data_IF_604726485039
#
_entry.id   IF_604726485039
#
_cell.length_a   1.000
_cell.length_b   1.000
_cell.length_c   1.000
_cell.angle_alpha   90.00
_cell.angle_beta   90.00
_cell.angle_gamma   90.00
#
_symmetry.space_group_name_H-M   'P 1'
#
loop_
_entity.id
_entity.type
_entity.pdbx_description
1 polymer ?
#
# COMPACT_ATOMS: atom_id res chain seq x y z
N UNK A 1 6.48 11.37 31.88
CA UNK A 1 6.44 10.64 31.01
C UNK A 1 5.32 11.55 29.92
N UNK A 2 5.36 12.05 29.14
CA UNK A 2 4.86 13.21 28.46
C UNK A 2 4.64 11.74 27.08
N UNK A 3 3.12 11.00 26.85
CA UNK A 3 2.61 10.48 25.82
C UNK A 3 2.49 11.53 24.80
N UNK A 4 3.79 11.08 23.72
CA UNK A 4 3.60 12.11 22.66
C UNK A 4 2.39 11.38 21.69
N UNK A 5 1.15 11.83 21.98
CA UNK A 5 -0.03 11.50 20.74
C UNK A 5 0.45 11.79 19.58
N UNK A 6 1.16 10.69 18.62
CA UNK A 6 1.11 10.71 17.36
C UNK A 6 -0.40 10.79 16.92
N UNK A 7 -0.17 11.92 16.19
CA UNK A 7 -1.49 12.53 14.86
C UNK A 7 -1.74 11.31 14.09
N UNK A 8 -2.87 10.18 13.78
CA UNK A 8 -3.12 9.20 12.98
C UNK A 8 -3.13 10.16 11.63
N UNK A 9 -2.10 10.01 10.62
CA UNK A 9 -1.57 10.74 9.17
C UNK A 9 -2.78 10.34 8.52
N UNK A 10 -2.95 11.05 7.37
CA UNK A 10 -4.16 10.52 6.74
C UNK A 10 -4.13 9.49 5.54
N UNK A 11 -2.34 8.64 5.22
CA UNK A 11 -2.39 7.33 5.35
C UNK A 11 -2.76 6.25 6.16
N UNK A 12 -2.52 6.29 7.42
CA UNK A 12 -2.97 5.58 8.34
C UNK A 12 -4.99 5.50 8.55
N UNK A 13 -5.44 7.15 8.69
CA UNK A 13 -6.67 6.89 9.20
C UNK A 13 -7.44 6.62 7.83
N UNK A 14 -7.07 6.46 6.26
CA UNK A 14 -7.80 6.28 5.38
C UNK A 14 -7.72 4.43 5.00
N UNK A 15 -6.27 4.45 5.56
CA UNK A 15 -6.34 2.88 5.19
C UNK A 15 -7.13 2.10 6.33
N UNK A 16 -7.10 2.20 7.64
CA UNK A 16 -7.68 1.76 8.80
C UNK A 16 -9.29 1.82 8.32
N UNK A 17 -9.41 2.86 7.83
CA UNK A 17 -11.19 3.28 7.75
C UNK A 17 -11.62 2.06 6.72
N UNK A 18 -10.84 2.53 5.58
CA UNK A 18 -10.95 1.46 4.23
C UNK A 18 -10.83 -0.08 4.06
N UNK A 19 -9.77 -0.87 5.00
CA UNK A 19 -9.17 -2.04 4.88
C UNK A 19 -9.17 -1.90 6.30
N UNK A 20 -10.26 -2.08 7.02
CA UNK A 20 -9.98 -2.62 9.07
C UNK A 20 -9.31 -3.86 9.24
N UNK A 21 -9.88 -4.90 8.12
CA UNK A 21 -9.39 -6.39 7.50
C UNK A 21 -8.22 -6.77 8.16
N UNK A 22 -7.24 -5.20 6.94
CA UNK A 22 -6.05 -5.41 7.07
C UNK A 22 -4.89 -5.17 8.22
N UNK A 23 -5.73 -4.80 8.95
CA UNK A 23 -4.69 -4.61 10.24
C UNK A 23 -5.58 -5.06 11.72
N UNK A 24 -6.54 -5.96 11.60
CA UNK A 24 -7.15 -6.75 12.35
C UNK A 24 -6.18 -7.72 13.26
N UNK A 25 -5.59 -8.49 12.62
CA UNK A 25 -4.68 -9.15 13.00
C UNK A 25 -3.41 -8.79 13.62
N UNK A 26 -3.24 -7.58 13.52
CA UNK A 26 -2.21 -6.62 13.97
C UNK A 26 -1.83 -6.07 15.56
N UNK A 27 -2.99 -7.13 16.49
CA UNK A 27 -3.07 -6.89 17.92
C UNK A 27 -2.15 -6.79 18.72
N UNK A 28 -0.89 -6.72 18.43
CA UNK A 28 0.90 -6.71 19.31
C UNK A 28 1.18 -5.57 18.39
N UNK A 29 1.02 -5.14 17.51
CA UNK A 29 1.90 -3.64 16.54
C UNK A 29 0.97 -2.82 16.45
N UNK A 30 1.48 -1.69 17.30
CA UNK A 30 0.90 -0.29 16.78
C UNK A 30 2.01 -0.05 15.68
N UNK A 31 1.33 0.31 14.49
CA UNK A 31 1.63 0.68 13.55
C UNK A 31 1.89 2.32 14.07
N UNK A 32 3.44 2.49 14.19
CA UNK A 32 3.61 3.59 14.53
C UNK A 32 4.21 4.54 13.30
N UNK A 33 3.97 4.70 12.30
CA UNK A 33 4.12 5.04 11.21
C UNK A 33 3.99 4.63 9.89
N UNK A 34 3.46 5.46 8.75
CA UNK A 34 3.32 5.42 7.64
C UNK A 34 3.94 4.08 7.02
N UNK A 35 4.86 3.82 7.17
CA UNK A 35 6.04 3.01 6.69
C UNK A 35 5.54 1.69 6.81
N UNK A 36 5.29 1.59 8.16
CA UNK A 36 4.82 0.22 8.58
C UNK A 36 3.41 0.16 8.29
N UNK A 37 2.63 0.79 8.18
CA UNK A 37 1.13 0.52 7.53
C UNK A 37 0.94 0.30 6.49
N UNK A 38 2.20 0.90 5.33
CA UNK A 38 1.81 0.93 3.95
C UNK A 38 2.51 -0.55 3.40
N UNK A 39 3.67 -1.13 4.52
CA UNK A 39 3.93 -2.18 4.91
C UNK A 39 2.72 -3.53 4.85
N UNK A 40 2.35 -3.65 5.74
CA UNK A 40 1.17 -4.26 6.00
C UNK A 40 0.25 -4.48 5.20
N UNK A 41 -0.10 -3.20 4.77
CA UNK A 41 -1.15 -3.14 3.24
C UNK A 41 -0.74 -4.07 2.41
N UNK A 42 0.78 -3.60 1.87
CA UNK A 42 1.21 -4.27 0.87
C UNK A 42 1.32 -5.73 0.89
N UNK A 43 1.62 -6.31 2.00
CA UNK A 43 1.54 -7.73 2.59
C UNK A 43 -0.40 -8.30 2.52
N UNK A 44 -0.71 -7.47 2.87
CA UNK A 44 -2.37 -7.64 2.72
C UNK A 44 -3.18 -7.70 1.54
N UNK A 45 -2.33 -6.97 0.46
CA UNK A 45 -2.62 -6.67 -1.33
C UNK A 45 -2.77 -7.99 -1.46
N UNK A 46 -1.02 -8.61 -1.17
CA UNK A 46 -0.32 -9.68 -2.29
C UNK A 46 -1.46 -10.70 -1.78
N UNK A 47 -1.78 -10.47 -0.18
CA UNK A 47 -2.59 -12.00 -0.07
C UNK A 47 -4.13 -11.95 -0.88
N UNK A 48 -4.62 -10.88 -1.03
CA UNK A 48 -5.58 -11.21 -1.82
C UNK A 48 -5.58 -11.45 -2.85
N UNK A 49 -4.40 -11.00 -3.76
CA UNK A 49 -3.93 -11.75 -5.28
C UNK A 49 -3.96 -12.87 -5.63
N UNK A 50 -3.55 -13.69 -4.00
CA UNK A 50 -2.85 -15.09 -4.41
C UNK A 50 -3.76 -15.57 -4.01
N UNK A 51 -4.95 -15.23 -2.95
CA UNK A 51 -6.53 -15.84 -3.08
C UNK A 51 -7.20 -15.49 -3.65
N UNK A 52 -7.00 -14.89 -4.85
CA UNK A 52 -7.66 -14.25 -5.86
C UNK A 52 -9.07 -13.61 -5.43
N UNK A 53 -9.14 -13.49 -4.55
CA UNK A 53 -10.37 -12.37 -3.74
C UNK A 53 -10.77 -11.73 -5.04
N UNK A 54 -12.62 -11.42 -5.24
CA UNK A 54 -13.39 -10.41 -5.47
C UNK A 54 -12.88 -9.15 -5.50
N UNK A 55 -12.22 -8.65 -4.03
CA UNK A 55 -11.43 -7.41 -4.04
C UNK A 55 -10.37 -7.14 -4.11
N UNK A 56 -9.46 -8.09 -4.89
CA UNK A 56 -7.87 -7.57 -5.06
C UNK A 56 -7.81 -6.23 -5.57
N UNK A 57 -8.18 -5.94 -6.52
CA UNK A 57 -8.50 -4.37 -7.26
C UNK A 57 -8.48 -3.19 -6.04
N UNK A 58 -8.96 -3.02 -5.46
CA UNK A 58 -9.71 -2.29 -4.01
C UNK A 58 -8.42 -1.55 -3.94
N UNK A 59 -7.31 -2.63 -2.94
CA UNK A 59 -6.19 -1.76 -2.29
C UNK A 59 -5.94 -0.80 -3.71
N UNK A 60 -5.65 -0.88 -4.91
CA UNK A 60 -5.04 -0.46 -6.05
C UNK A 60 -5.96 0.65 -5.67
N UNK A 61 -6.92 1.11 -6.22
CA UNK A 61 -7.50 2.72 -6.09
C UNK A 61 -7.80 3.26 -4.93
N UNK A 62 -7.43 2.96 -3.49
CA UNK A 62 -7.64 3.31 -2.88
C UNK A 62 -5.76 3.88 -2.91
N UNK A 63 -4.89 3.43 -3.17
CA UNK A 63 -3.48 3.70 -3.19
C UNK A 63 -3.44 5.22 -3.97
N UNK A 64 -3.87 4.39 -5.25
CA UNK A 64 -4.54 6.16 -6.17
C UNK A 64 -4.86 7.11 -5.65
N UNK A 65 -5.78 7.04 -4.92
CA UNK A 65 -6.36 8.42 -4.31
C UNK A 65 -5.99 8.76 -2.96
N UNK A 66 -5.02 7.70 -2.45
CA UNK A 66 -3.78 8.65 -1.53
C UNK A 66 -2.84 9.31 -2.39
N UNK A 67 -2.19 8.56 -3.06
CA UNK A 67 -0.74 9.07 -3.97
C UNK A 67 -1.84 10.01 -4.59
N UNK A 68 -2.82 10.99 -5.40
CA UNK A 68 -3.30 11.64 -6.14
C UNK A 68 -3.69 13.19 -5.33
N UNK A 69 -4.18 12.72 -4.21
CA UNK A 69 -4.11 13.92 -3.43
C UNK A 69 -2.98 13.61 -1.93
N UNK A 70 -1.93 13.18 -2.36
CA UNK A 70 -1.32 13.19 -1.30
C UNK A 70 0.19 14.35 -1.70
N UNK A 71 0.45 14.26 -0.29
CA UNK A 71 1.68 15.07 -0.32
C UNK A 71 3.71 14.44 -0.62
N UNK A 72 4.28 15.21 -0.84
CA UNK A 72 5.49 14.81 -1.28
C UNK A 72 5.81 13.53 -0.37
N UNK A 73 5.82 13.65 0.66
CA UNK A 73 6.19 12.99 1.67
C UNK A 73 4.82 11.52 1.87
N UNK A 74 3.88 11.66 1.24
CA UNK A 74 2.72 10.18 1.00
C UNK A 74 3.09 9.41 -0.56
N UNK A 75 3.57 10.34 -1.28
CA UNK A 75 3.49 9.78 -2.37
C UNK A 75 5.31 8.91 -2.02
N UNK A 76 5.88 9.53 -1.31
CA UNK A 76 7.79 8.88 -1.27
C UNK A 76 7.63 7.86 -0.31
N UNK A 77 6.33 7.43 0.27
CA UNK A 77 5.91 6.52 1.05
C UNK A 77 5.72 5.28 0.61
N UNK A 78 4.56 5.96 -0.19
CA UNK A 78 4.05 4.70 -1.41
C UNK A 78 4.86 4.12 -2.15
N UNK A 79 5.78 4.97 -2.30
CA UNK A 79 6.70 4.21 -3.77
C UNK A 79 7.50 3.44 -2.83
N UNK A 80 8.33 3.46 -1.58
CA UNK A 80 9.13 3.23 -1.01
C UNK A 80 8.44 1.81 -0.09
N UNK A 81 7.39 1.70 -0.03
CA UNK A 81 6.88 1.14 1.07
C UNK A 81 5.87 -0.12 0.27
N UNK A 82 4.80 0.27 -0.23
CA UNK A 82 3.57 -0.09 -0.93
C UNK A 82 4.05 -1.01 -2.40
N UNK A 83 5.13 0.36 -2.71
CA UNK A 83 5.35 -0.35 -4.31
C UNK A 83 6.57 -1.25 -4.44
N UNK A 84 7.98 -0.90 -3.64
CA UNK A 84 8.96 -1.55 -3.38
C UNK A 84 8.64 -3.28 -2.87
N UNK A 85 7.58 -3.10 -2.16
CA UNK A 85 6.79 -4.67 -1.75
C UNK A 85 6.76 -5.22 -2.66
N UNK A 86 5.86 -4.85 -3.33
CA UNK A 86 4.78 -5.79 -4.56
C UNK A 86 6.35 -6.05 -5.64
N UNK A 87 7.16 -4.75 -5.99
CA UNK A 87 7.91 -5.49 -7.16
C UNK A 87 9.02 -6.66 -6.68
N UNK A 88 9.22 -6.96 -5.29
CA UNK A 88 10.19 -7.63 -5.12
C UNK A 88 9.39 -9.28 -5.17
N UNK A 89 8.71 -9.12 -5.54
CA UNK A 89 7.91 -10.64 -5.84
C UNK A 89 7.80 -10.93 -7.34
N UNK A 90 8.02 -10.12 -8.15
CA UNK A 90 7.56 -9.78 -9.85
C UNK A 90 8.77 -10.61 -10.73
N UNK A 91 7.65 -11.41 -11.05
CA UNK A 91 8.25 -11.98 -12.70
C UNK A 91 7.26 -11.55 -13.73
N UNK A 92 7.78 -11.79 -15.07
CA UNK A 92 6.76 -11.13 -16.24
C UNK A 92 5.26 -11.61 -15.89
N UNK A 93 4.77 -12.64 -15.66
CA UNK A 93 3.34 -13.20 -15.45
C UNK A 93 2.96 -12.08 -14.57
N UNK A 94 3.41 -12.28 -13.46
CA UNK A 94 2.57 -11.59 -12.40
C UNK A 94 2.76 -10.09 -12.02
N UNK A 95 3.78 -9.11 -12.91
CA UNK A 95 4.11 -8.03 -13.17
C UNK A 95 2.38 -7.51 -14.63
N UNK A 96 2.39 -8.47 -15.02
CA UNK A 96 1.21 -7.89 -15.99
C UNK A 96 -0.08 -8.35 -15.47
N UNK A 97 -0.26 -9.38 -14.08
CA UNK A 97 -1.61 -9.70 -13.29
C UNK A 97 -1.37 -8.18 -12.82
N UNK A 98 -0.34 -7.48 -12.14
CA UNK A 98 -0.51 -6.36 -11.09
C UNK A 98 -0.83 -5.60 -11.72
N UNK A 99 -0.31 -5.42 -13.17
CA UNK A 99 -0.86 -3.94 -13.61
C UNK A 99 -2.12 -3.74 -14.12
N UNK A 100 -2.95 -4.83 -14.39
CA UNK A 100 -4.57 -5.02 -14.98
C UNK A 100 -4.70 -5.19 -13.12
N UNK A 101 -4.23 -4.98 -12.44
CA UNK A 101 -5.56 -4.41 -11.66
C UNK A 101 -5.16 -3.10 -11.15
N UNK A 102 -4.40 -2.25 -11.42
CA UNK A 102 -3.90 -0.93 -10.86
C UNK A 102 -4.67 0.05 -11.77
N UNK A 103 -5.17 0.68 -11.33
CA UNK A 103 -5.55 1.98 -12.23
C UNK A 103 -4.38 2.51 -13.34
N UNK A 104 -4.66 3.49 -14.47
CA UNK A 104 -3.43 3.50 -15.30
C UNK A 104 -2.49 4.55 -14.73
N UNK A 105 -3.37 5.94 -13.71
CA UNK A 105 -2.49 6.46 -13.01
C UNK A 105 -0.77 6.12 -12.27
N UNK A 106 -1.09 5.22 -11.70
CA UNK A 106 -0.41 5.14 -11.10
C UNK A 106 0.92 3.40 -11.60
N UNK A 107 0.49 3.01 -12.59
CA UNK A 107 1.08 2.22 -13.74
C UNK A 107 2.24 2.71 -13.75
N UNK A 108 2.67 3.72 -13.92
CA UNK A 108 3.80 4.32 -14.81
C UNK A 108 4.90 4.90 -13.09
N UNK A 109 4.64 4.95 -12.30
CA UNK A 109 4.57 5.36 -11.23
C UNK A 109 5.17 3.86 -10.83
N UNK A 110 4.78 2.56 -10.40
CA UNK A 110 5.11 1.27 -10.28
C UNK A 110 5.75 0.48 -10.95
N UNK A 111 6.31 1.00 -12.50
CA UNK A 111 6.94 0.64 -13.32
C UNK A 111 8.19 1.35 -13.18
N UNK A 112 8.28 2.70 -12.90
CA UNK A 112 9.54 3.37 -12.37
C UNK A 112 10.10 2.83 -11.22
N UNK A 113 9.35 2.67 -9.85
CA UNK A 113 9.64 2.04 -8.80
C UNK A 113 10.33 0.50 -9.31
N UNK A 114 10.40 -0.26 -10.29
CA UNK A 114 10.75 -1.79 -10.07
C UNK A 114 12.02 -0.85 -11.37
N UNK A 115 12.28 -0.13 -11.78
CA UNK A 115 13.33 -0.06 -12.69
C UNK A 115 14.54 0.70 -11.99
N UNK A 116 14.27 1.56 -10.94
CA UNK A 116 14.88 2.36 -9.91
C UNK A 116 15.74 1.16 -9.13
N UNK A 117 15.38 0.13 -8.64
CA UNK A 117 15.72 -0.83 -7.41
C UNK A 117 16.32 -1.65 -8.15
#
# INVERSE_FOLDING_TARGET
>A
MLKTFKMETKIQKTLNQWFPEAFANAKKTVFNSDYETLQQFAEYTLKLISENRENKKEPFKIINLIYANGSLHDKNAIENEFFTKLSKIETPATLNEHLNLMPKEIRTIYIKTIIEN
#
